data_IF_993223916974
#
_entry.id   IF_993223916974
#
_cell.length_a   1.000
_cell.length_b   1.000
_cell.length_c   1.000
_cell.angle_alpha   90.00
_cell.angle_beta   90.00
_cell.angle_gamma   90.00
#
_symmetry.space_group_name_H-M   'P 1'
#
loop_
_entity.id
_entity.type
_entity.pdbx_description
1 polymer ?
#
# COMPACT_ATOMS: atom_id res chain seq x y z
N UNK A 1 20.32 30.32 21.34
CA UNK A 1 20.15 30.55 19.64
C UNK A 1 19.32 30.23 18.78
N UNK A 2 18.23 31.27 18.29
CA UNK A 2 17.38 30.89 17.55
C UNK A 2 18.06 30.43 15.99
N UNK A 3 17.51 29.13 15.15
CA UNK A 3 17.64 29.06 13.91
C UNK A 3 17.07 29.98 13.15
N UNK A 4 18.28 29.77 12.07
CA UNK A 4 17.85 30.89 10.79
C UNK A 4 16.51 30.23 10.45
N UNK A 5 15.48 31.33 10.03
CA UNK A 5 14.68 30.64 9.63
C UNK A 5 15.01 30.27 8.00
N UNK A 6 14.76 29.33 7.70
CA UNK A 6 15.09 28.59 6.15
C UNK A 6 13.82 29.57 5.15
N UNK A 7 14.73 30.21 4.02
CA UNK A 7 14.11 30.46 3.03
C UNK A 7 13.79 29.40 2.46
N UNK A 8 12.56 29.97 2.00
CA UNK A 8 11.23 28.36 1.37
C UNK A 8 12.08 28.32 -0.20
N UNK A 9 12.25 27.77 -0.62
CA UNK A 9 12.91 27.33 -1.76
C UNK A 9 11.62 27.05 -3.10
N UNK A 10 12.16 27.58 -3.97
CA UNK A 10 11.19 27.29 -5.06
C UNK A 10 10.66 26.20 -5.45
N UNK A 11 9.78 25.92 -6.07
CA UNK A 11 9.01 24.73 -6.85
C UNK A 11 9.92 24.33 -7.74
N UNK A 12 11.27 23.17 -7.39
CA UNK A 12 11.86 22.91 -8.52
C UNK A 12 11.14 22.03 -9.44
N UNK A 13 12.11 21.36 -10.57
CA UNK A 13 11.45 19.99 -11.33
C UNK A 13 11.62 18.99 -10.60
N UNK A 14 12.11 18.77 -9.65
CA UNK A 14 11.96 17.51 -8.74
C UNK A 14 10.98 17.56 -7.83
N UNK A 15 10.10 18.85 -6.77
CA UNK A 15 8.95 18.79 -6.25
C UNK A 15 7.92 18.66 -7.37
N UNK A 16 7.80 19.23 -8.70
CA UNK A 16 6.80 18.92 -9.67
C UNK A 16 6.73 17.74 -9.37
N UNK A 17 7.55 16.60 -10.12
CA UNK A 17 7.57 14.90 -10.39
C UNK A 17 6.85 14.62 -9.00
N UNK A 18 7.07 15.02 -7.59
CA UNK A 18 6.79 14.56 -5.94
C UNK A 18 5.21 15.06 -6.21
N UNK A 19 4.74 15.57 -7.09
CA UNK A 19 3.43 15.80 -7.35
C UNK A 19 2.34 14.70 -7.90
N UNK A 20 3.20 13.86 -8.55
CA UNK A 20 2.42 13.04 -9.64
C UNK A 20 2.82 11.22 -8.32
N UNK A 21 3.82 11.66 -7.42
CA UNK A 21 3.73 10.08 -6.78
C UNK A 21 2.53 10.28 -5.48
N UNK A 22 2.30 9.03 -5.54
CA UNK A 22 0.77 8.28 -4.35
C UNK A 22 1.15 9.29 -2.92
N UNK A 23 0.09 10.07 -2.29
CA UNK A 23 0.36 11.06 -1.19
C UNK A 23 -0.64 10.46 -0.11
N UNK A 24 -0.54 9.96 1.06
CA UNK A 24 -1.38 9.28 2.03
C UNK A 24 -1.69 10.44 2.77
N UNK A 25 -2.88 10.92 3.60
CA UNK A 25 -3.29 10.99 4.88
C UNK A 25 -2.92 10.48 5.64
N UNK A 26 -1.75 10.77 6.96
CA UNK A 26 -1.35 10.10 7.79
C UNK A 26 -2.28 9.27 8.30
N UNK A 27 -3.55 10.17 8.95
CA UNK A 27 -4.29 9.96 9.95
C UNK A 27 -5.22 8.89 9.36
N UNK A 28 -5.61 9.11 8.03
CA UNK A 28 -6.35 8.40 7.18
C UNK A 28 -5.69 6.64 6.87
N UNK A 29 -4.76 6.74 7.01
CA UNK A 29 -3.86 5.44 6.18
C UNK A 29 -3.91 4.44 8.04
N UNK A 30 -2.99 5.53 8.57
CA UNK A 30 -2.95 4.74 9.70
C UNK A 30 -4.36 4.24 10.63
N UNK A 31 -5.44 4.60 10.21
CA UNK A 31 -7.15 4.25 11.01
C UNK A 31 -7.18 3.10 10.42
N UNK A 32 -7.07 3.03 8.63
CA UNK A 32 -7.07 1.89 7.54
C UNK A 32 -6.30 0.63 8.09
N UNK A 33 -5.04 0.57 8.58
CA UNK A 33 -3.86 0.18 8.95
C UNK A 33 -4.56 -0.82 10.41
N UNK A 34 -4.72 0.19 10.90
CA UNK A 34 -5.38 -0.57 12.04
C UNK A 34 -6.62 -1.17 12.69
N UNK A 35 -7.46 -0.41 11.54
CA UNK A 35 -8.98 -1.59 11.41
C UNK A 35 -8.77 -2.98 11.01
N UNK A 36 -7.77 -3.06 9.92
CA UNK A 36 -7.54 -4.10 9.52
C UNK A 36 -6.76 -4.98 10.56
N UNK A 37 -5.76 -4.73 11.31
CA UNK A 37 -5.48 -5.49 12.86
C UNK A 37 -6.60 -6.34 13.27
N UNK A 38 -7.62 -5.87 13.31
CA UNK A 38 -8.80 -7.08 13.76
C UNK A 38 -9.67 -7.25 12.77
N UNK A 39 -9.31 -7.72 11.75
CA UNK A 39 -10.04 -8.86 10.55
C UNK A 39 -9.51 -9.92 10.33
N UNK A 40 -10.42 -10.66 9.93
CA UNK A 40 -9.85 -12.37 9.77
C UNK A 40 -9.22 -12.13 8.93
N UNK A 41 -8.03 -12.67 8.45
CA UNK A 41 -7.09 -13.00 7.36
C UNK A 41 -7.57 -14.08 6.56
N UNK A 42 -8.08 -14.78 7.48
CA UNK A 42 -8.46 -16.57 6.48
C UNK A 42 -9.47 -16.57 5.61
N UNK A 43 -10.62 -15.39 5.50
CA UNK A 43 -11.46 -15.12 4.96
C UNK A 43 -11.57 -14.69 3.79
N UNK A 44 -11.54 -14.91 2.43
CA UNK A 44 -11.38 -14.27 1.39
C UNK A 44 -12.09 -13.00 1.64
N UNK A 45 -13.34 -12.97 1.13
CA UNK A 45 -14.20 -11.97 1.67
C UNK A 45 -13.71 -10.62 2.45
N UNK A 46 -13.21 -11.00 3.92
CA UNK A 46 -12.66 -9.98 4.69
C UNK A 46 -10.99 -9.19 4.19
N UNK A 47 -10.29 -9.86 3.63
CA UNK A 47 -9.23 -9.65 2.63
C UNK A 47 -9.50 -8.98 1.74
N UNK A 48 -10.62 -9.22 0.98
CA UNK A 48 -10.71 -8.57 -0.30
C UNK A 48 -11.36 -7.12 0.04
N UNK A 49 -12.42 -7.11 0.79
CA UNK A 49 -12.73 -5.87 1.82
C UNK A 49 -11.73 -5.15 2.19
N UNK A 50 -10.43 -5.45 2.64
CA UNK A 50 -9.43 -4.75 3.44
C UNK A 50 -8.50 -4.27 2.08
N UNK A 51 -8.61 -5.24 0.62
CA UNK A 51 -7.66 -4.57 -0.24
C UNK A 51 -8.55 -3.41 -1.07
N UNK A 52 -9.87 -3.26 -1.05
CA UNK A 52 -10.62 -2.36 -1.54
C UNK A 52 -10.65 -1.05 -0.77
N UNK A 53 -10.72 -1.42 1.03
CA UNK A 53 -10.45 -0.28 1.84
C UNK A 53 -8.47 -0.18 1.58
N UNK A 54 -7.87 -0.03 1.07
CA UNK A 54 -6.36 0.53 0.78
C UNK A 54 -6.34 1.07 -0.31
N UNK A 55 -7.36 0.53 -1.41
CA UNK A 55 -7.51 0.78 -2.90
C UNK A 55 -8.27 1.96 -3.35
N UNK A 56 -9.17 2.23 -1.89
CA UNK A 56 -9.69 3.42 -2.08
C UNK A 56 -9.35 4.60 -1.35
N UNK A 57 -8.14 4.95 -0.87
CA UNK A 57 -7.44 5.44 0.04
C UNK A 57 -7.19 6.67 -0.97
N UNK A 58 -7.52 7.94 -0.45
CA UNK A 58 -7.21 8.98 -1.25
C UNK A 58 -4.98 9.18 -1.30
N UNK A 59 -5.15 9.55 -2.31
CA UNK A 59 -3.85 9.61 -3.01
C UNK A 59 -2.94 10.83 -3.43
N UNK A 60 -4.15 11.99 -3.44
CA UNK A 60 -3.45 13.32 -4.11
C UNK A 60 -2.43 13.69 -3.12
N UNK A 61 -1.87 14.22 -4.14
CA UNK A 61 -0.85 15.79 -3.41
C UNK A 61 -1.23 16.59 -2.62
N UNK A 62 -0.72 16.72 -1.38
CA UNK A 62 -1.45 18.02 -0.23
C UNK A 62 -0.53 19.22 -0.74
N UNK A 63 0.13 19.39 -2.12
CA UNK A 63 0.71 20.38 -2.24
C UNK A 63 0.46 20.39 -4.08
N UNK A 64 0.73 21.58 -4.65
CA UNK A 64 0.69 22.37 -5.80
C UNK A 64 1.57 23.56 -6.21
N UNK A 65 1.82 23.73 -7.54
CA UNK A 65 3.07 24.97 -7.58
C UNK A 65 2.18 25.95 -7.43
N UNK A 66 0.53 26.52 -6.98
CA UNK A 66 -0.24 27.21 -6.75
C UNK A 66 -0.82 27.28 -5.49
N UNK A 67 -0.09 26.02 -4.67
CA UNK A 67 -0.86 25.23 -3.31
C UNK A 67 0.33 25.04 -2.37
N UNK A 68 0.73 25.97 -1.09
CA UNK A 68 1.74 25.19 -0.16
C UNK A 68 1.11 23.65 0.59
N UNK A 69 1.82 23.31 0.95
CA UNK A 69 1.99 21.81 2.00
C UNK A 69 0.96 22.16 2.80
N UNK A 70 -0.06 21.58 3.39
CA UNK A 70 -1.48 21.98 4.31
C UNK A 70 -0.66 21.71 5.65
N UNK A 71 -0.61 23.38 6.81
CA UNK A 71 -0.24 23.15 7.81
C UNK A 71 -1.15 22.32 9.32
N UNK A 72 -0.50 21.81 10.00
CA UNK A 72 -0.79 20.91 11.12
C UNK A 72 -1.30 19.08 10.36
N UNK A 73 -1.24 18.98 9.65
CA UNK A 73 -1.39 17.84 8.69
C UNK A 73 -0.03 16.84 8.29
N UNK A 74 -0.02 15.40 8.77
CA UNK A 74 1.04 14.94 8.10
C UNK A 74 1.28 13.87 6.72
N UNK A 75 0.85 14.02 5.59
CA UNK A 75 1.28 12.83 4.72
C UNK A 75 2.28 11.90 4.60
N UNK A 76 2.31 10.91 4.12
CA UNK A 76 3.21 9.81 3.77
C UNK A 76 3.47 9.69 2.17
N UNK A 77 4.54 9.91 1.93
CA UNK A 77 4.89 9.18 0.17
C UNK A 77 5.23 8.53 0.12
N UNK A 78 4.36 7.86 -0.98
CA UNK A 78 4.65 6.12 -1.12
C UNK A 78 6.06 5.86 -1.58
N UNK A 79 6.97 6.79 -2.51
CA UNK A 79 8.06 6.80 -3.19
C UNK A 79 9.05 7.17 -1.66
N UNK A 80 8.86 7.63 -0.89
CA UNK A 80 9.61 7.79 0.40
C UNK A 80 9.76 6.60 1.13
N UNK A 81 11.48 6.37 1.43
CA UNK A 81 11.51 5.48 1.91
C UNK A 81 11.22 3.98 1.66
N UNK A 82 10.66 3.01 2.96
CA UNK A 82 10.48 1.64 2.35
C UNK A 82 8.46 1.58 2.10
N UNK A 83 7.94 2.91 1.91
CA UNK A 83 6.38 2.76 2.06
C UNK A 83 5.61 2.05 1.21
N UNK A 84 6.32 2.14 -0.45
CA UNK A 84 5.95 1.56 -1.67
C UNK A 84 6.07 -0.23 -1.60
N UNK A 85 7.40 -0.28 -0.74
CA UNK A 85 7.46 -2.08 -0.84
C UNK A 85 6.57 -2.39 0.15
N UNK A 86 6.16 -1.83 1.29
CA UNK A 86 5.24 -2.44 2.51
C UNK A 86 3.78 -2.38 1.98
N UNK A 87 3.75 -1.21 1.36
CA UNK A 87 2.28 -1.08 0.96
C UNK A 87 1.78 -2.62 -0.16
N UNK A 88 3.32 -2.87 -1.19
CA UNK A 88 2.82 -3.56 -2.08
C UNK A 88 2.80 -4.99 -1.72
N UNK A 89 3.45 -5.53 -0.45
CA UNK A 89 3.36 -6.13 -0.35
C UNK A 89 2.16 -6.74 0.71
N UNK A 90 1.52 -5.81 1.18
CA UNK A 90 0.31 -5.99 1.95
C UNK A 90 -0.72 -6.06 0.92
N UNK A 91 -0.79 -5.09 -0.03
CA UNK A 91 -1.80 -5.06 -1.25
C UNK A 91 -1.95 -7.10 -1.80
N UNK A 92 -0.51 -7.51 -2.16
CA UNK A 92 -0.42 -8.59 -2.34
C UNK A 92 -0.55 -10.04 -1.63
N UNK A 93 -0.80 -9.62 -0.17
CA UNK A 93 -0.91 -10.62 1.25
C UNK A 93 -2.37 -10.47 1.06
N UNK A 94 -3.28 -9.67 0.63
CA UNK A 94 -4.37 -9.40 0.44
C UNK A 94 -5.20 -10.03 -0.72
N UNK A 95 -4.78 -9.77 -1.78
CA UNK A 95 -5.23 -10.05 -3.00
C UNK A 95 -4.52 -12.02 -3.10
N UNK A 96 -4.04 -12.63 -2.31
CA UNK A 96 -3.71 -13.88 -2.23
C UNK A 96 -5.03 -14.72 -2.23
N UNK A 97 -5.26 -15.30 -3.33
CA UNK A 97 -6.15 -16.34 -3.26
C UNK A 97 -5.78 -17.46 -3.00
N UNK A 98 -6.35 -18.88 -1.94
CA UNK A 98 -6.09 -19.58 -2.19
C UNK A 98 -5.84 -20.96 -2.58
N UNK A 99 -5.12 -21.50 -3.57
CA UNK A 99 -5.20 -22.26 -4.71
C UNK A 99 -6.71 -23.41 -3.88
N UNK A 100 -7.68 -23.33 -4.73
CA UNK A 100 -8.98 -24.34 -4.55
C UNK A 100 -7.86 -25.88 -4.01
N UNK A 101 -7.92 -26.62 -3.18
CA UNK A 101 -7.87 -27.57 -2.61
C UNK A 101 -9.30 -28.11 -3.59
N UNK A 102 -8.99 -28.94 -4.73
CA UNK A 102 -10.00 -29.78 -5.27
C UNK A 102 -9.76 -31.11 -3.97
N UNK A 103 -11.28 -31.10 -3.74
CA UNK A 103 -10.84 -32.79 -2.41
C UNK A 103 -10.77 -33.71 -3.76
N UNK A 104 -10.56 -33.80 -4.62
CA UNK A 104 -10.98 -34.99 -6.08
C UNK A 104 -9.76 -34.50 -7.50
N UNK A 105 -8.76 -34.58 -7.04
CA UNK A 105 -7.71 -34.59 -7.97
C UNK A 105 -6.31 -35.50 -6.79
N UNK A 106 -6.77 -36.61 -7.02
CA UNK A 106 -5.20 -37.45 -6.87
C UNK A 106 -5.57 -38.93 -7.06
N UNK A 107 -6.31 -39.18 -8.37
CA UNK A 107 -5.75 -40.38 -9.02
C UNK A 107 -4.65 -40.23 -8.98
N UNK A 108 -4.17 -41.29 -8.07
CA UNK A 108 -2.29 -41.34 -8.20
C UNK A 108 -2.17 -42.49 -9.05
N UNK A 109 -1.98 -41.84 -10.47
CA UNK A 109 -0.99 -42.23 -11.17
C UNK A 109 0.22 -43.00 -11.05
N UNK A 110 0.13 -44.03 -10.56
CA UNK A 110 1.35 -44.18 -10.18
C UNK A 110 2.40 -44.66 -11.78
N UNK A 111 2.84 -43.93 -12.05
CA UNK A 111 4.05 -44.46 -12.52
C UNK A 111 5.14 -45.48 -12.40
N UNK A 112 5.09 -46.57 -12.75
CA UNK A 112 5.92 -47.62 -12.43
C UNK A 112 6.42 -47.75 -13.51
N UNK A 113 7.93 -47.41 -12.78
CA UNK A 113 9.04 -47.38 -13.81
C UNK A 113 9.28 -48.60 -13.88
N UNK A 114 9.01 -49.50 -14.93
CA UNK A 114 9.76 -51.26 -15.18
C UNK A 114 11.05 -50.36 -15.81
N UNK A 115 11.89 -51.29 -15.10
CA UNK A 115 13.32 -51.12 -15.87
C UNK A 115 13.15 -52.56 -16.03
N UNK A 116 13.16 -52.77 -17.78
CA UNK A 116 13.79 -54.10 -18.24
C UNK A 116 15.67 -53.71 -18.13
#
# INVERSE_FOLDING_TARGET
MAQPAQQYQPYTPKVELMEFDNWYEGSQIMRALHAMQRQNFHLQTSRSNMLDILNGLDTQAPFAKAKRFPDGKIYICESSGDWARKLMQLRIALDFKDPVKDPKATSINTCVFVVD
#
